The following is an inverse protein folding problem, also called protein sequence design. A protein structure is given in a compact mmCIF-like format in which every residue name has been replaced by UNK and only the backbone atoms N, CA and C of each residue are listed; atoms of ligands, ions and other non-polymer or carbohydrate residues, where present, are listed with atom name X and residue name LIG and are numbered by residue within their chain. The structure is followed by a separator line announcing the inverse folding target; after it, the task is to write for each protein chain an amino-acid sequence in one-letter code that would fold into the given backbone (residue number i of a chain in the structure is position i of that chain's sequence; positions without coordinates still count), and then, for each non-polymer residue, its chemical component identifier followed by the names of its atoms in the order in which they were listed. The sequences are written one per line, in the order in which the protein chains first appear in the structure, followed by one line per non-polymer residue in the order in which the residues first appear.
data_IF_081615915931
#
_entry.id   IF_081615915931
#
_cell.length_a   1.000
_cell.length_b   1.000
_cell.length_c   1.000
_cell.angle_alpha   90.00
_cell.angle_beta   90.00
_cell.angle_gamma   90.00
#
_symmetry.space_group_name_H-M   'P 1'
#
loop_
_entity.id
_entity.type
_entity.pdbx_description
1 polymer ?
#
# COMPACT_ATOMS: atom_id res chain seq x y z
N UNK A 1 -5.26 13.99 6.61
CA UNK A 1 -4.42 12.99 5.34
C UNK A 1 -4.24 11.88 6.18
N UNK A 2 -4.66 10.96 6.39
CA UNK A 2 -4.31 9.01 6.35
C UNK A 2 -4.03 8.80 5.59
N UNK A 3 -2.59 7.44 5.83
CA UNK A 3 -2.48 6.22 5.06
C UNK A 3 -3.14 5.03 5.88
N UNK A 4 -3.66 4.83 5.19
CA UNK A 4 -4.77 3.49 5.52
C UNK A 4 -4.06 2.51 4.50
N UNK A 5 -3.16 2.09 3.14
CA UNK A 5 -3.42 1.20 2.58
C UNK A 5 -1.58 1.16 1.78
N UNK A 6 -1.51 -0.24 2.21
CA UNK A 6 0.18 -0.26 0.74
C UNK A 6 -0.23 -1.61 0.35
N UNK A 7 0.24 -1.78 -0.87
CA UNK A 7 0.79 -2.46 -1.77
C UNK A 7 1.87 -3.07 -1.60
N UNK A 8 1.89 -4.40 -1.76
CA UNK A 8 3.38 -5.44 -1.40
C UNK A 8 3.39 -6.25 -2.58
N UNK A 9 4.64 -6.46 -2.84
CA UNK A 9 4.80 -7.37 -4.30
C UNK A 9 6.16 -8.05 -3.92
N UNK A 10 5.63 -9.76 -3.90
CA UNK A 10 6.45 -10.89 -3.93
C UNK A 10 6.23 -11.83 -4.35
N UNK A 11 7.29 -12.94 -4.98
CA UNK A 11 6.57 -14.48 -4.93
C UNK A 11 5.96 -14.91 -3.89
N UNK A 12 5.82 -14.76 -2.66
CA UNK A 12 5.47 -15.46 -1.74
C UNK A 12 4.05 -15.00 -0.87
N UNK A 13 3.18 -14.99 -1.89
CA UNK A 13 1.90 -14.19 -1.61
C UNK A 13 1.52 -14.93 -0.51
N UNK A 14 1.04 -16.37 -0.97
CA UNK A 14 0.48 -17.26 0.34
C UNK A 14 1.32 -17.59 1.60
N UNK A 15 2.64 -17.09 1.70
CA UNK A 15 3.09 -17.10 2.93
C UNK A 15 2.57 -15.82 3.65
N UNK A 16 3.31 -14.45 2.95
CA UNK A 16 2.36 -13.10 3.33
C UNK A 16 1.28 -13.24 3.87
N UNK A 17 0.24 -13.50 2.90
CA UNK A 17 -1.11 -13.67 2.91
C UNK A 17 -1.81 -13.99 4.60
N UNK A 18 -0.38 -15.62 5.13
CA UNK A 18 -1.23 -16.10 5.75
C UNK A 18 -0.72 -15.37 7.16
N UNK A 19 0.58 -14.73 7.03
CA UNK A 19 0.94 -14.05 8.12
C UNK A 19 -0.25 -12.76 8.47
N UNK A 20 -0.77 -12.15 7.43
CA UNK A 20 -1.62 -11.50 7.90
C UNK A 20 -2.77 -12.14 8.08
N UNK A 21 -3.50 -12.80 7.86
CA UNK A 21 -4.44 -13.51 8.34
C UNK A 21 -4.62 -14.25 9.34
N UNK A 22 -3.40 -15.23 9.20
CA UNK A 22 -3.59 -16.30 10.29
C UNK A 22 -2.72 -16.04 11.72
N UNK A 23 -2.00 -14.52 11.87
CA UNK A 23 -1.01 -14.16 12.70
C UNK A 23 -1.69 -12.63 13.38
N UNK A 24 -1.49 -11.71 12.54
CA UNK A 24 -2.04 -10.49 12.64
C UNK A 24 -3.46 -10.24 12.42
N UNK A 25 -3.83 -11.28 12.78
CA UNK A 25 -5.55 -11.03 12.61
C UNK A 25 -6.51 -10.21 11.78
N UNK A 26 -5.67 -10.16 10.31
CA UNK A 26 -6.44 -9.33 9.59
C UNK A 26 -7.58 -10.25 8.29
N UNK A 27 -8.86 -9.93 8.42
CA UNK A 27 -9.57 -10.57 7.31
C UNK A 27 -9.15 -10.47 6.03
N UNK A 28 -9.50 -11.69 5.10
CA UNK A 28 -8.85 -11.94 4.23
C UNK A 28 -10.11 -10.93 3.27
N UNK A 29 -10.18 -9.86 2.61
CA UNK A 29 -10.99 -9.57 1.87
C UNK A 29 -11.51 -10.39 0.73
N UNK A 30 -10.77 -10.18 0.04
CA UNK A 30 -10.87 -11.37 -1.48
C UNK A 30 -9.81 -11.35 -2.08
N UNK A 31 -9.41 -12.72 -2.81
CA UNK A 31 -8.19 -12.78 -4.14
C UNK A 31 -9.07 -12.80 -5.60
N UNK A 32 -8.29 -11.68 -5.96
CA UNK A 32 -8.43 -11.38 -7.44
C UNK A 32 -7.83 -11.89 -8.15
N UNK A 33 -7.81 -12.10 -9.23
CA UNK A 33 -7.06 -12.92 -10.43
C UNK A 33 -8.25 -13.05 -11.91
N UNK A 34 -7.64 -14.63 -12.44
CA UNK A 34 -8.14 -15.05 -13.15
C UNK A 34 -8.63 -16.63 -13.85
N UNK A 35 -9.28 -16.98 -14.44
CA UNK A 35 -9.68 -18.71 -14.63
C UNK A 35 -9.07 -18.37 -16.33
N UNK A 36 -8.51 -18.92 -16.89
CA UNK A 36 -8.03 -18.68 -18.53
C UNK A 36 -7.96 -16.98 -18.38
N UNK A 37 -8.96 -16.20 -19.35
CA UNK A 37 -9.18 -15.23 -19.62
C UNK A 37 -9.87 -14.13 -18.88
N UNK A 38 -11.09 -14.86 -18.49
CA UNK A 38 -12.34 -14.37 -17.15
C UNK A 38 -11.21 -13.82 -15.88
N UNK A 39 -11.86 -12.59 -15.56
CA UNK A 39 -11.83 -12.21 -14.79
C UNK A 39 -12.28 -12.41 -13.46
N UNK A 40 -11.99 -13.05 -12.17
CA UNK A 40 -13.08 -13.28 -11.16
C UNK A 40 -12.06 -13.02 -9.76
N UNK A 41 -13.34 -13.15 -8.49
CA UNK A 41 -12.49 -12.64 -7.28
C UNK A 41 -13.13 -13.61 -6.53
N UNK A 42 -12.47 -14.46 -5.53
CA UNK A 42 -12.73 -14.93 -4.40
C UNK A 42 -12.85 -14.67 -2.88
N UNK A 43 -14.14 -14.03 -2.57
CA UNK A 43 -14.24 -14.07 -0.99
C UNK A 43 -13.67 -14.78 0.29
N UNK A 44 -13.47 -14.65 1.15
CA UNK A 44 -13.47 -15.74 2.29
C UNK A 44 -14.12 -17.20 1.85
N UNK A 45 -13.14 -18.55 2.45
CA UNK A 45 -14.15 -19.22 2.32
C UNK A 45 -13.59 -20.52 1.90
N UNK A 46 -12.37 -20.62 0.58
CA UNK A 46 -12.01 -20.36 -0.44
C UNK A 46 -10.69 -20.92 -0.37
N UNK A 47 -9.98 -22.48 -0.08
CA UNK A 47 -8.83 -22.63 0.43
C UNK A 47 -7.87 -22.52 -0.97
N UNK A 48 -6.41 -22.41 -0.89
CA UNK A 48 -5.76 -22.18 -2.12
C UNK A 48 -5.77 -23.21 -3.03
N UNK A 49 -5.48 -24.31 -2.39
CA UNK A 49 -5.39 -26.02 -3.14
C UNK A 49 -6.55 -25.71 -3.94
N UNK A 50 -7.59 -25.37 -3.24
CA UNK A 50 -9.32 -25.38 -4.77
C UNK A 50 -8.93 -24.42 -5.88
N UNK A 51 -8.61 -22.82 -5.68
CA UNK A 51 -8.50 -22.35 -6.44
C UNK A 51 -6.89 -22.66 -7.55
N UNK A 52 -6.05 -23.68 -7.09
CA UNK A 52 -4.94 -24.24 -7.85
C UNK A 52 -5.73 -25.77 -8.78
N UNK A 53 -6.72 -26.16 -7.70
CA UNK A 53 -7.53 -27.15 -8.83
C UNK A 53 -8.28 -26.32 -9.93
N UNK A 54 -8.70 -25.05 -9.57
CA UNK A 54 -9.61 -24.29 -10.90
C UNK A 54 -8.78 -23.39 -11.69
N UNK A 55 -7.28 -24.04 -11.56
CA UNK A 55 -6.32 -23.08 -12.46
C UNK A 55 -5.90 -21.63 -12.25
N UNK A 56 -6.82 -21.16 -10.97
CA UNK A 56 -6.85 -19.67 -10.87
C UNK A 56 -5.48 -18.74 -10.89
N UNK A 57 -5.15 -17.99 -11.06
CA UNK A 57 -4.11 -16.92 -11.05
C UNK A 57 -4.27 -15.90 -10.58
N UNK A 58 -3.44 -16.10 -9.51
CA UNK A 58 -3.87 -14.92 -8.79
C UNK A 58 -3.32 -13.75 -9.22
N UNK A 59 -3.88 -12.19 -9.47
CA UNK A 59 -3.78 -10.80 -9.54
C UNK A 59 -3.22 -10.11 -8.22
N UNK A 60 -3.64 -10.45 -7.02
CA UNK A 60 -3.94 -9.64 -5.64
C UNK A 60 -4.24 -10.10 -4.98
N UNK A 61 -4.09 -10.60 -3.47
CA UNK A 61 -5.30 -10.21 -2.80
C UNK A 61 -5.26 -9.30 -1.74
N UNK A 62 -6.57 -9.38 -1.31
CA UNK A 62 -6.91 -7.93 -0.33
C UNK A 62 -7.02 -8.70 1.05
N UNK A 63 -6.64 -7.64 1.98
CA UNK A 63 -6.54 -7.88 3.56
C UNK A 63 -7.21 -6.36 4.32
N UNK A 64 -7.60 -6.40 5.38
CA UNK A 64 -8.20 -5.80 5.83
C UNK A 64 -8.48 -5.59 7.59
N UNK A 65 -8.02 -4.76 8.53
CA UNK A 65 -8.10 -4.74 9.67
C UNK A 65 -8.45 -3.26 10.20
N UNK A 66 -9.26 -3.13 10.83
CA UNK A 66 -9.23 -1.79 11.54
C UNK A 66 -9.67 -0.78 10.55
N UNK A 67 -8.26 0.47 10.44
CA UNK A 67 -7.92 1.34 9.32
C UNK A 67 -6.84 0.98 8.61
N UNK A 68 -6.97 -0.53 8.28
CA UNK A 68 -5.78 -0.89 7.62
C UNK A 68 -5.73 -1.55 6.61
N UNK A 69 -5.71 -1.52 5.09
CA UNK A 69 -5.63 -2.32 3.89
C UNK A 69 -4.25 -2.57 3.56
N UNK A 70 -4.33 -3.90 3.49
CA UNK A 70 -2.69 -4.47 2.75
C UNK A 70 -3.46 -5.33 1.83
N UNK A 71 -2.97 -4.87 0.39
CA UNK A 71 -2.89 -5.60 -0.41
C UNK A 71 -1.47 -6.46 -0.95
N UNK A 72 -1.58 -7.79 -1.21
CA UNK A 72 -0.16 -8.59 -1.84
C UNK A 72 -0.59 -9.06 -2.91
N UNK A 73 0.82 -9.02 -4.03
CA UNK A 73 0.37 -9.07 -5.31
C UNK A 73 1.29 -10.12 -5.43
N UNK A 74 1.60 -11.14 -6.53
CA UNK A 74 2.24 -11.75 -7.45
C UNK A 74 3.60 -11.09 -7.76
N UNK A 75 4.72 -11.18 -7.31
CA UNK A 75 6.09 -10.77 -8.26
C UNK A 75 7.23 -11.57 -8.21
N UNK A 76 8.53 -10.77 -8.60
CA UNK A 76 9.82 -11.62 -8.46
C UNK A 76 10.78 -11.89 -7.13
N UNK A 77 10.22 -10.92 -6.06
CA UNK A 77 11.23 -10.92 -5.06
C UNK A 77 10.54 -11.70 -3.94
N UNK A 78 11.51 -12.93 -3.38
CA UNK A 78 11.06 -13.43 -2.24
C UNK A 78 10.79 -12.54 -1.06
N UNK A 79 11.32 -11.52 -0.23
CA UNK A 79 10.63 -10.19 1.01
C UNK A 79 9.95 -9.45 0.08
N UNK A 80 9.07 -8.54 0.79
CA UNK A 80 8.07 -7.82 0.10
C UNK A 80 8.40 -6.41 0.14
N UNK A 81 8.21 -6.29 -1.25
CA UNK A 81 8.49 -4.57 -1.63
C UNK A 81 7.18 -3.90 -1.82
N UNK A 82 7.18 -2.34 -1.80
CA UNK A 82 5.96 -1.16 -1.73
C UNK A 82 5.92 -1.41 -3.17
N UNK A 83 4.86 -1.83 -3.68
CA UNK A 83 4.34 -0.91 -5.16
C UNK A 83 4.64 0.54 -4.81
N UNK A 84 3.20 0.78 -3.79
CA UNK A 84 2.56 1.65 -3.69
C UNK A 84 2.03 2.06 -2.02
N UNK A 85 1.76 3.58 -1.44
CA UNK A 85 0.87 3.91 -0.42
C UNK A 85 -0.05 4.56 -0.52
N UNK A 86 -1.17 3.81 -0.19
CA UNK A 86 -2.18 4.84 -0.26
C UNK A 86 -2.79 6.10 0.78
N UNK A 87 -3.22 6.91 0.15
CA UNK A 87 -3.83 8.12 1.09
C UNK A 87 -4.75 8.40 0.54
N UNK A 88 -5.83 8.85 2.18
CA UNK A 88 -7.09 9.66 2.18
C UNK A 88 -6.74 10.95 2.25
N UNK A 89 -7.08 11.60 1.58
CA UNK A 89 -6.94 13.08 1.30
C UNK A 89 -8.31 13.51 1.13
N UNK A 90 -8.05 15.50 2.18
CA UNK A 90 -9.41 15.80 2.45
C UNK A 90 -9.39 16.77 0.25
N UNK A 91 -10.29 17.20 -0.13
CA UNK A 91 -10.54 17.84 -1.23
C UNK A 91 -8.95 18.75 -1.04
N UNK A 92 -9.01 19.45 -0.39
CA UNK A 92 -7.68 20.59 -1.03
C UNK A 92 -6.40 20.14 -0.42
N UNK A 93 -5.92 19.01 0.07
CA UNK A 93 -5.07 18.15 0.01
C UNK A 93 -4.70 16.97 -1.52
N UNK A 94 -5.92 16.52 -1.74
CA UNK A 94 -5.79 16.21 -3.46
C UNK A 94 -5.66 17.00 -4.07
N UNK A 95 -5.68 18.33 -4.20
CA UNK A 95 -5.70 19.04 -5.29
C UNK A 95 -4.53 19.40 -5.08
N UNK A 96 -3.90 20.29 -3.78
CA UNK A 96 -2.25 20.42 -3.44
C UNK A 96 -1.16 19.22 -4.29
N UNK A 97 -1.89 18.08 -3.93
CA UNK A 97 -0.53 17.26 -3.70
C UNK A 97 -0.69 17.07 -5.35
N UNK A 98 -1.44 16.33 -5.95
CA UNK A 98 -1.86 16.98 -7.77
C UNK A 98 -0.58 18.11 -8.10
N UNK A 99 -0.75 18.97 -8.20
CA UNK A 99 -0.07 20.21 -8.17
C UNK A 99 1.32 19.95 -8.04
N UNK A 100 1.79 19.49 -6.74
CA UNK A 100 2.74 19.38 -6.10
C UNK A 100 3.58 18.64 -7.34
N UNK A 101 2.99 17.01 -7.99
CA UNK A 101 3.18 16.57 -8.71
C UNK A 101 3.67 16.84 -9.81
N UNK A 102 2.63 17.78 -10.76
CA UNK A 102 2.90 18.76 -11.83
C UNK A 102 4.20 19.42 -11.56
N UNK A 103 4.25 20.77 -10.65
CA UNK A 103 5.37 21.67 -10.51
C UNK A 103 6.61 20.67 -10.83
N UNK A 104 6.74 19.21 -9.99
CA UNK A 104 7.79 18.01 -10.04
C UNK A 104 8.07 17.25 -11.05
N UNK A 105 7.08 17.55 -12.41
CA UNK A 105 7.10 16.92 -13.50
C UNK A 105 6.77 15.34 -13.29
N UNK A 106 6.25 14.83 -12.40
CA UNK A 106 5.63 13.32 -11.92
C UNK A 106 4.81 13.01 -13.19
N UNK A 107 5.07 11.77 -13.33
CA UNK A 107 3.82 10.73 -14.20
C UNK A 107 2.84 10.39 -13.42
N UNK A 108 1.75 11.46 -13.44
CA UNK A 108 0.43 11.40 -12.53
C UNK A 108 -0.25 10.27 -13.77
N UNK A 109 -1.31 9.68 -12.87
CA UNK A 109 -2.24 8.50 -13.64
C UNK A 109 -3.43 8.41 -12.95
N UNK A 110 -4.60 9.25 -13.32
CA UNK A 110 -5.98 8.84 -13.27
C UNK A 110 -6.54 7.57 -13.33
N UNK A 111 -7.17 7.12 -12.48
CA UNK A 111 -7.91 5.71 -13.02
C UNK A 111 -9.94 6.04 -12.67
N UNK A 112 -9.79 6.32 -14.09
CA UNK A 112 -11.96 6.86 -13.46
C UNK A 112 -12.29 7.94 -12.16
N UNK A 113 -11.74 8.69 -12.21
CA UNK A 113 -12.34 9.13 -11.34
C UNK A 113 -12.15 8.99 -9.86
N UNK A 114 -11.30 7.68 -9.85
CA UNK A 114 -11.73 7.23 -8.40
C UNK A 114 -10.33 7.08 -7.24
N UNK A 115 -9.35 6.98 -7.83
CA UNK A 115 -8.31 7.79 -7.52
C UNK A 115 -7.12 7.59 -8.16
N UNK A 116 -5.91 8.50 -7.70
CA UNK A 116 -5.00 9.05 -8.70
C UNK A 116 -3.61 8.05 -8.31
N UNK A 117 -2.81 7.70 -9.41
CA UNK A 117 -1.14 7.16 -9.35
C UNK A 117 -0.17 7.76 -9.35
N UNK A 118 0.74 8.94 -8.56
CA UNK A 118 2.08 9.39 -8.40
C UNK A 118 2.82 8.43 -8.18
N UNK A 119 3.89 8.57 -9.33
CA UNK A 119 4.80 7.86 -9.43
C UNK A 119 6.10 8.58 -9.00
N UNK A 120 6.95 8.35 -8.01
CA UNK A 120 7.74 9.19 -7.01
C UNK A 120 9.09 9.39 -7.49
N UNK A 121 9.37 8.76 -8.50
CA UNK A 121 10.83 8.63 -8.77
C UNK A 121 11.68 7.77 -8.41
N UNK A 122 11.28 7.81 -6.83
CA UNK A 122 11.89 7.10 -5.52
C UNK A 122 11.82 5.37 -5.70
N UNK A 123 11.47 4.80 -6.60
CA UNK A 123 10.75 3.34 -6.57
C UNK A 123 9.97 2.94 -6.09
N UNK A 124 8.91 3.33 -5.45
CA UNK A 124 7.75 3.53 -5.18
C UNK A 124 6.51 4.30 -5.98
N UNK A 125 5.38 4.00 -5.79
CA UNK A 125 4.40 5.42 -6.27
C UNK A 125 3.21 5.91 -4.95
N UNK A 126 2.62 7.11 -5.34
CA UNK A 126 1.22 7.30 -4.51
C UNK A 126 0.15 7.22 -4.86
N UNK A 127 -0.65 6.57 -4.09
CA UNK A 127 -2.46 5.82 -4.46
C UNK A 127 -3.03 7.16 -3.49
N UNK A 128 -3.65 8.16 -4.55
CA UNK A 128 -3.94 9.37 -3.81
C UNK A 128 -5.88 9.13 -4.16
N UNK A 129 -6.60 9.02 -3.01
CA UNK A 129 -7.73 9.23 -2.54
C UNK A 129 -8.62 10.49 -2.23
N UNK A 130 -9.48 11.32 -3.33
CA UNK A 130 -10.19 11.83 -2.90
C UNK A 130 -10.92 11.73 -1.34
N UNK A 131 -12.01 12.44 -1.00
CA UNK A 131 -13.28 12.12 0.03
C UNK A 131 -13.70 11.29 0.04
N UNK A 132 -14.50 10.18 0.06
CA UNK A 132 -15.03 9.43 -0.22
C UNK A 132 -16.31 8.88 1.06
N UNK A 133 -17.27 8.39 0.88
CA UNK A 133 -17.80 8.10 2.07
C UNK A 133 -17.34 6.09 2.57
N UNK A 134 -16.85 5.43 1.44
CA UNK A 134 -16.24 4.12 1.70
C UNK A 134 -15.05 4.34 2.78
N UNK A 135 -14.27 5.56 2.82
CA UNK A 135 -13.16 5.93 3.18
C UNK A 135 -13.34 6.37 4.63
N UNK A 136 -14.53 7.83 4.96
CA UNK A 136 -14.70 7.59 6.35
C UNK A 136 -15.16 6.36 7.10
N UNK A 137 -15.87 5.51 6.73
CA UNK A 137 -16.38 4.18 7.26
C UNK A 137 -15.45 3.03 7.34
N UNK A 138 -13.86 3.37 6.56
CA UNK A 138 -12.68 2.46 6.71
C UNK A 138 -12.02 2.83 7.88
N UNK A 139 -11.99 4.57 8.21
CA UNK A 139 -10.99 5.49 9.12
C UNK A 139 -12.08 5.50 10.29
N UNK A 140 -13.58 5.03 10.44
CA UNK A 140 -13.73 4.66 11.82
C UNK A 140 -13.48 3.59 12.38
N UNK A 141 -12.83 2.32 11.55
CA UNK A 141 -12.17 1.29 12.44
C UNK A 141 -10.55 1.51 13.53
N UNK A 142 -10.20 2.88 13.02
CA UNK A 142 -8.84 3.05 13.77
C UNK A 142 -9.06 2.53 14.90
N UNK A 143 -9.92 2.88 15.81
CA UNK A 143 -10.40 2.40 17.31
C UNK A 143 -10.32 0.64 17.54
N UNK A 144 -10.12 -0.26 16.51
CA UNK A 144 -10.07 -1.33 16.88
C UNK A 144 -8.81 -1.67 16.25
N UNK A 145 -7.66 -0.97 15.43
CA UNK A 145 -6.43 -1.39 14.88
C UNK A 145 -5.84 0.21 14.06
N UNK A 146 -5.08 0.52 14.09
CA UNK A 146 -4.53 1.59 12.87
C UNK A 146 -2.96 1.43 12.98
N UNK A 147 -2.64 2.02 11.63
CA UNK A 147 -0.89 1.42 11.49
C UNK A 147 -0.16 2.45 12.32
N UNK A 148 0.36 2.13 13.73
CA UNK A 148 2.03 3.46 13.73
C UNK A 148 3.03 3.70 12.90
N UNK A 149 3.52 2.69 13.11
CA UNK A 149 5.07 2.71 12.04
C UNK A 149 4.89 1.73 11.34
N UNK A 150 5.54 1.89 9.82
CA UNK A 150 6.05 1.17 8.98
C UNK A 150 7.55 1.79 8.45
N UNK A 151 8.21 0.11 8.18
CA UNK A 151 9.43 0.31 8.23
C UNK A 151 9.95 -0.47 6.88
N UNK A 152 10.64 0.18 5.96
CA UNK A 152 10.71 0.35 4.64
C UNK A 152 12.50 0.39 4.47
N UNK A 153 13.24 -0.82 4.41
CA UNK A 153 14.65 -1.21 4.13
C UNK A 153 14.65 -0.46 2.65
N UNK A 154 15.55 0.42 2.31
CA UNK A 154 15.85 1.38 1.22
C UNK A 154 17.43 1.51 0.90
N UNK A 155 17.89 1.18 -0.66
CA UNK A 155 19.11 1.67 -1.42
C UNK A 155 19.48 3.11 -0.85
N UNK A 156 18.71 3.77 -0.92
CA UNK A 156 18.36 5.37 -0.91
C UNK A 156 17.20 6.17 0.08
N UNK A 157 17.86 5.89 1.72
CA UNK A 157 16.68 6.49 2.38
C UNK A 157 16.30 8.07 2.69
N UNK A 158 17.25 8.94 2.10
CA UNK A 158 17.02 10.20 2.10
C UNK A 158 16.11 10.56 0.85
N UNK A 159 16.66 10.33 -0.46
CA UNK A 159 15.78 10.34 -1.52
C UNK A 159 14.39 9.65 -1.27
N UNK A 160 13.88 8.64 -0.32
CA UNK A 160 12.76 7.85 -0.71
C UNK A 160 11.72 9.16 0.49
N UNK A 161 12.07 9.33 1.72
CA UNK A 161 12.12 10.48 2.78
C UNK A 161 11.52 11.46 2.21
N UNK A 162 12.80 12.51 1.25
CA UNK A 162 12.47 13.79 0.47
C UNK A 162 11.31 13.44 -0.32
N UNK A 163 11.13 12.43 -1.17
CA UNK A 163 10.03 12.20 -2.20
C UNK A 163 9.10 11.79 -1.80
N UNK A 164 8.45 11.71 -0.36
CA UNK A 164 7.38 11.04 0.18
C UNK A 164 6.91 12.96 0.95
N UNK A 165 7.89 13.44 1.87
CA UNK A 165 7.76 14.20 2.84
C UNK A 165 7.22 15.28 1.95
N UNK A 166 7.75 15.81 0.57
CA UNK A 166 7.97 17.02 -0.25
C UNK A 166 6.88 16.85 -0.90
N UNK A 167 5.77 15.75 -1.23
CA UNK A 167 4.79 15.38 -2.23
C UNK A 167 3.75 15.55 -1.35
N UNK A 168 3.62 15.34 -0.20
CA UNK A 168 2.89 15.14 0.84
C UNK A 168 2.72 16.34 1.14
N UNK A 169 3.58 17.36 1.45
CA UNK A 169 3.76 19.00 1.81
C UNK A 169 3.82 18.35 3.40
N UNK A 170 4.36 17.33 4.19
CA UNK A 170 4.14 16.90 5.54
C UNK A 170 5.31 16.90 5.99
N UNK A 171 5.89 16.98 7.70
CA UNK A 171 7.27 16.69 8.13
C UNK A 171 7.70 15.77 7.65
N UNK A 172 9.25 15.59 7.86
CA UNK A 172 10.63 14.62 7.35
C UNK A 172 11.43 14.85 7.87
N UNK A 173 12.31 13.80 7.73
CA UNK A 173 13.61 13.86 8.35
C UNK A 173 14.41 13.13 7.35
N UNK A 174 15.92 12.83 7.29
CA UNK A 174 16.25 12.33 6.32
C UNK A 174 16.27 10.90 6.18
N UNK A 175 15.14 10.02 7.12
CA UNK A 175 14.77 9.05 6.99
C UNK A 175 13.75 8.59 7.81
N UNK A 176 12.87 9.47 7.74
CA UNK A 176 11.49 9.30 8.40
C UNK A 176 10.30 10.82 8.08
N UNK A 177 8.96 10.03 7.40
CA UNK A 177 8.23 10.66 7.26
C UNK A 177 6.74 10.82 8.32
N UNK A 178 5.88 11.73 9.12
CA UNK A 178 4.89 11.78 9.92
C UNK A 178 3.88 12.12 8.62
N UNK A 179 2.59 11.44 8.97
CA UNK A 179 1.68 11.19 7.82
C UNK A 179 0.57 11.06 8.91
N UNK A 180 -0.42 11.88 9.56
CA UNK A 180 -1.63 11.52 9.76
C UNK A 180 -1.75 10.46 11.36
N UNK A 181 0.01 10.97 11.92
CA UNK A 181 0.02 10.55 13.44
C UNK A 181 0.68 8.76 12.84
N UNK A 182 0.77 8.29 11.88
CA UNK A 182 1.88 7.10 11.22
C UNK A 182 3.38 7.95 10.61
N UNK A 183 4.34 6.66 11.36
CA UNK A 183 5.36 7.62 10.69
C UNK A 183 5.77 6.35 9.80
N UNK A 184 6.31 6.88 8.44
CA UNK A 184 7.17 6.10 7.48
C UNK A 184 8.85 5.85 8.19
N UNK A 185 9.13 5.26 8.15
CA UNK A 185 10.64 4.96 8.42
C UNK A 185 11.71 4.43 7.14
N UNK A 186 12.10 4.74 6.73
CA UNK A 186 13.27 4.50 5.35
C UNK A 186 14.68 4.25 5.96
N UNK A 187 14.77 2.90 6.34
CA UNK A 187 16.47 2.46 7.24
C UNK A 187 17.38 2.09 5.75
N UNK A 188 17.94 1.98 6.16
CA UNK A 188 19.52 1.75 4.99
C UNK A 188 19.06 -0.12 4.83
N UNK A 189 20.48 -0.31 4.16
CA UNK A 189 20.81 -1.87 3.15
C UNK A 189 19.25 -2.54 3.08
N UNK A 190 18.77 -1.70 1.90
CA UNK A 190 17.85 -2.12 1.11
C UNK A 190 17.90 -2.50 -0.38
N UNK A 191 16.56 -2.83 -1.27
CA UNK A 191 17.78 -3.07 -2.71
C UNK A 191 17.51 -2.01 -3.14
N UNK A 192 17.81 -1.70 -4.51
CA UNK A 192 17.69 -0.71 -5.60
C UNK A 192 16.07 -0.55 -5.35
N UNK A 193 15.64 0.41 -5.79
CA UNK A 193 14.25 0.61 -6.40
C UNK A 193 12.92 0.71 -5.26
N UNK A 194 12.19 -0.09 -5.10
CA UNK A 194 11.12 -0.51 -4.67
C UNK A 194 12.09 -0.80 -3.14
N UNK A 195 11.43 0.13 -2.24
CA UNK A 195 11.32 -0.58 -0.98
C UNK A 195 11.25 -1.56 -0.83
N UNK A 196 12.01 -2.10 0.26
CA UNK A 196 11.66 -3.72 1.00
C UNK A 196 10.96 -3.56 1.99
N UNK A 197 9.92 -3.87 2.79
CA UNK A 197 8.99 -4.29 3.95
C UNK A 197 10.25 -4.63 5.26
N UNK A 198 10.19 -4.40 6.21
CA UNK A 198 11.34 -4.62 6.89
C UNK A 198 10.52 -4.78 7.96
N UNK A 199 9.63 -3.74 8.60
CA UNK A 199 8.38 -4.25 9.99
C UNK A 199 7.42 -3.24 9.83
N UNK A 200 6.14 -3.70 10.31
CA UNK A 200 4.98 -2.94 11.08
C UNK A 200 4.95 -2.68 12.34
N UNK A 201 4.37 -1.50 12.85
CA UNK A 201 3.66 -1.34 13.98
C UNK A 201 2.31 -1.06 13.68
N UNK A 202 1.47 -1.78 14.58
CA UNK A 202 0.02 -1.67 14.53
C UNK A 202 -0.55 -1.15 15.96
N UNK A 203 -1.18 -0.62 16.29
CA UNK A 203 -1.62 -0.49 17.76
C UNK A 203 -3.10 -0.09 17.66
#
# INVERSE_FOLDING_TARGET
MHLFHYHLVTSKVREVEARYHGKLGFDLVARHGRIGEDMTSFEPGRGWRELDELGFKLRLTELERGAVNVVVQPGQWELPRVDHLGFALDDDEFVETLARAEMRELRVQEHGGRRTFVSTNAGYRLELHPPREWLDELLEGERELRLAELHLRADDPELKAASLGELLAVPYTSTSVEIGGVVVHFVPDGPQGRPQLHAELFV
#
